data_IF_359846771989
#
_entry.id   IF_359846771989
#
_cell.length_a   1.000
_cell.length_b   1.000
_cell.length_c   1.000
_cell.angle_alpha   90.00
_cell.angle_beta   90.00
_cell.angle_gamma   90.00
#
_symmetry.space_group_name_H-M   'P 1'
#
loop_
_entity.id
_entity.type
_entity.pdbx_description
1 polymer ?
#
# COMPACT_ATOMS: atom_id res chain seq x y z
N UNK A 1 9.18 14.15 -9.05
CA UNK A 1 10.19 12.87 -9.04
C UNK A 1 10.98 12.84 -7.65
N UNK A 2 10.46 11.70 -6.52
CA UNK A 2 10.73 11.70 -5.14
C UNK A 2 12.54 11.34 -4.65
N UNK A 3 13.31 12.17 -4.48
CA UNK A 3 14.85 12.07 -4.25
C UNK A 3 15.09 10.80 -3.18
N UNK A 4 13.82 10.28 -2.49
CA UNK A 4 13.80 9.07 -1.49
C UNK A 4 14.19 7.89 -2.29
N UNK A 5 13.09 7.56 -3.57
CA UNK A 5 12.92 6.73 -4.53
C UNK A 5 14.35 6.82 -5.39
N UNK A 6 13.88 7.80 -5.80
CA UNK A 6 15.19 8.17 -7.21
C UNK A 6 17.06 7.55 -6.46
N UNK A 7 17.48 8.44 -5.68
CA UNK A 7 18.86 8.57 -5.10
C UNK A 7 18.85 7.27 -3.98
N UNK A 8 17.97 6.98 -2.98
CA UNK A 8 18.16 6.37 -1.95
C UNK A 8 17.28 4.89 -1.85
N UNK A 9 16.67 4.42 -3.14
CA UNK A 9 16.33 3.45 -3.58
C UNK A 9 15.08 2.98 -2.38
N UNK A 10 14.29 4.05 -1.80
CA UNK A 10 13.34 4.06 -0.56
C UNK A 10 12.37 2.93 -1.24
N UNK A 11 12.64 2.08 -1.80
CA UNK A 11 11.18 1.08 -2.17
C UNK A 11 11.75 -0.05 -2.21
N UNK A 12 10.50 -1.57 -2.35
CA UNK A 12 11.00 -2.60 -2.53
C UNK A 12 9.76 -3.28 -3.46
N UNK A 13 9.90 -4.03 -4.32
CA UNK A 13 8.95 -4.82 -5.24
C UNK A 13 9.53 -6.09 -5.26
N UNK A 14 8.53 -7.03 -4.86
CA UNK A 14 8.35 -8.54 -3.88
C UNK A 14 6.97 -9.19 -4.64
N UNK A 15 7.06 -10.56 -5.25
CA UNK A 15 6.40 -11.26 -5.60
C UNK A 15 6.08 -12.45 -4.56
N UNK A 16 4.77 -12.28 -4.42
CA UNK A 16 4.25 -13.45 -3.15
C UNK A 16 3.11 -14.52 -3.75
N UNK A 17 3.49 -15.50 -3.24
CA UNK A 17 2.74 -16.54 -4.01
C UNK A 17 0.78 -16.88 -3.60
N UNK A 18 0.49 -17.40 -3.70
CA UNK A 18 -1.37 -17.76 -3.60
C UNK A 18 -1.49 -17.05 -2.41
N UNK A 19 -1.25 -17.88 -0.99
CA UNK A 19 -1.35 -17.86 -0.27
C UNK A 19 -0.74 -16.54 0.63
N UNK A 20 -0.14 -15.51 -0.14
CA UNK A 20 0.92 -14.21 0.29
C UNK A 20 1.72 -14.49 0.94
N UNK A 21 2.44 -15.85 0.59
CA UNK A 21 4.44 -16.00 0.92
C UNK A 21 5.40 -15.37 0.10
N UNK A 22 6.07 -14.65 0.56
CA UNK A 22 7.24 -13.99 -0.46
C UNK A 22 8.02 -15.50 -0.74
N UNK A 23 8.15 -15.09 -2.20
CA UNK A 23 8.73 -16.07 -3.07
C UNK A 23 10.11 -15.33 -4.14
N UNK A 24 9.69 -13.64 -3.94
CA UNK A 24 11.20 -13.01 -4.73
C UNK A 24 10.87 -12.02 -3.55
N UNK A 25 12.05 -11.01 -4.10
CA UNK A 25 12.47 -9.60 -3.75
C UNK A 25 13.44 -8.89 -4.44
N UNK A 26 13.39 -8.20 -4.95
CA UNK A 26 14.64 -6.91 -5.03
C UNK A 26 15.28 -6.60 -3.58
N UNK A 27 16.82 -6.75 -3.92
CA UNK A 27 17.29 -6.42 -3.14
C UNK A 27 17.85 -5.19 -2.03
N UNK A 28 17.16 -4.86 -1.34
CA UNK A 28 17.90 -3.86 -0.81
C UNK A 28 17.13 -2.96 0.29
N UNK A 29 16.14 -3.68 1.48
CA UNK A 29 15.58 -3.59 2.45
C UNK A 29 14.88 -4.73 3.10
N UNK A 30 16.00 -5.31 3.86
CA UNK A 30 14.96 -6.32 4.47
C UNK A 30 14.35 -6.29 5.87
N UNK A 31 13.79 -5.06 6.14
CA UNK A 31 12.46 -4.62 7.16
C UNK A 31 11.42 -4.70 6.33
N UNK A 32 11.61 -4.58 5.46
CA UNK A 32 10.28 -4.57 4.21
C UNK A 32 10.06 -6.16 3.98
N UNK A 33 11.02 -7.11 4.33
CA UNK A 33 10.31 -8.73 3.76
C UNK A 33 9.15 -8.69 4.70
N UNK A 34 9.22 -9.15 6.15
CA UNK A 34 8.32 -9.31 6.58
C UNK A 34 7.07 -9.00 6.98
N UNK A 35 7.16 -7.23 6.52
CA UNK A 35 6.03 -6.77 6.62
C UNK A 35 5.07 -6.44 5.80
N UNK A 36 5.70 -6.69 4.55
CA UNK A 36 4.83 -6.76 3.31
C UNK A 36 4.37 -7.70 2.81
N UNK A 37 5.28 -9.15 3.65
CA UNK A 37 4.19 -10.40 3.61
C UNK A 37 2.53 -10.36 4.27
N UNK A 38 3.19 -9.45 5.61
CA UNK A 38 1.79 -9.40 6.45
C UNK A 38 1.36 -8.71 5.65
N UNK A 39 1.38 -7.53 4.97
CA UNK A 39 0.07 -6.67 4.27
C UNK A 39 -0.68 -7.58 3.28
N UNK A 40 0.24 -7.77 2.24
CA UNK A 40 -0.59 -8.94 0.97
C UNK A 40 -0.72 -9.94 2.13
N UNK A 41 -0.93 -10.95 2.69
CA UNK A 41 -1.72 -11.73 3.64
C UNK A 41 -3.11 -11.28 4.08
N UNK A 42 -2.57 -9.55 4.62
CA UNK A 42 -4.10 -9.45 5.49
C UNK A 42 -4.81 -8.82 4.69
N UNK A 43 -4.71 -8.63 3.60
CA UNK A 43 -5.32 -7.97 2.21
C UNK A 43 -5.96 -9.20 1.38
N UNK A 44 -5.38 -10.12 1.16
CA UNK A 44 -6.22 -11.43 0.65
C UNK A 44 -7.17 -12.10 1.91
N UNK A 45 -6.64 -12.06 2.96
CA UNK A 45 -8.01 -12.72 4.25
C UNK A 45 -8.86 -11.28 4.11
N UNK A 46 -8.67 -9.88 3.87
CA UNK A 46 -9.80 -9.03 4.19
C UNK A 46 -10.60 -8.90 2.92
N UNK A 47 -10.08 -9.05 1.97
CA UNK A 47 -11.28 -8.98 0.09
C UNK A 47 -11.58 -10.32 -0.10
N UNK A 48 -10.75 -11.08 0.33
CA UNK A 48 -11.62 -12.76 -0.29
C UNK A 48 -11.62 -13.05 -1.41
N UNK A 49 -12.99 -12.86 -1.65
CA UNK A 49 -14.14 -13.28 -2.78
C UNK A 49 -14.52 -11.84 -3.63
N UNK A 50 -13.65 -10.55 -3.16
CA UNK A 50 -13.96 -9.22 -3.43
C UNK A 50 -12.88 -8.90 -4.45
N UNK A 51 -11.91 -9.81 -4.45
CA UNK A 51 -10.87 -9.55 -5.42
C UNK A 51 -10.82 -9.98 -7.08
N UNK A 52 -11.16 -8.90 -7.60
CA UNK A 52 -11.13 -9.25 -9.03
C UNK A 52 -10.30 -8.75 -9.72
N UNK A 53 -10.10 -9.47 -11.23
CA UNK A 53 -8.80 -9.03 -12.08
C UNK A 53 -8.74 -7.89 -12.22
N UNK A 54 -7.78 -6.82 -12.63
CA UNK A 54 -7.31 -5.43 -12.81
C UNK A 54 -7.84 -4.43 -11.53
N UNK A 55 -7.58 -5.28 -10.25
CA UNK A 55 -8.16 -4.58 -8.88
C UNK A 55 -6.31 -4.38 -9.06
N UNK A 56 -5.89 -3.40 -8.12
CA UNK A 56 -4.33 -2.64 -7.68
C UNK A 56 -5.18 -2.19 -6.33
N UNK A 57 -4.54 -2.63 -4.96
CA UNK A 57 -4.91 -1.93 -3.30
C UNK A 57 -3.60 -1.48 -3.31
N UNK A 58 -4.34 -0.12 -2.55
CA UNK A 58 -3.20 0.41 -1.65
C UNK A 58 -3.19 0.43 0.23
N UNK A 59 -2.46 -0.12 0.90
CA UNK A 59 -2.43 -0.15 2.27
C UNK A 59 -1.30 0.50 2.57
N UNK A 60 -1.44 0.97 4.02
CA UNK A 60 -0.35 1.36 5.08
C UNK A 60 -0.72 1.60 6.76
N UNK A 61 -1.85 1.18 6.44
CA UNK A 61 -2.15 1.20 8.20
C UNK A 61 -1.64 0.15 8.66
N UNK A 62 -0.71 0.15 10.24
CA UNK A 62 -0.31 -0.78 11.10
C UNK A 62 -0.87 -1.95 11.30
N UNK A 63 -2.21 -1.75 11.88
CA UNK A 63 -3.26 -3.50 11.50
C UNK A 63 -3.22 -3.98 10.32
N UNK A 64 -2.91 -3.38 9.43
CA UNK A 64 -2.99 -3.91 7.85
C UNK A 64 -1.51 -4.86 7.65
N UNK A 65 -0.40 -4.64 8.51
CA UNK A 65 1.60 -4.74 7.77
C UNK A 65 1.78 -3.84 7.75
N UNK A 66 1.21 -2.38 7.89
CA UNK A 66 2.35 -1.21 7.66
C UNK A 66 3.47 -1.17 8.61
N UNK A 67 4.44 -1.10 7.99
CA UNK A 67 5.44 -0.38 9.28
C UNK A 67 5.64 0.95 10.14
N UNK A 68 5.22 2.12 9.08
CA UNK A 68 4.44 3.43 9.35
C UNK A 68 3.99 3.65 8.29
N UNK A 69 2.91 5.10 8.40
CA UNK A 69 2.24 5.36 7.86
C UNK A 69 2.76 6.31 6.12
N UNK A 70 4.14 6.50 6.51
CA UNK A 70 4.73 6.71 5.05
C UNK A 70 5.32 5.96 4.03
N UNK A 71 5.29 5.10 4.34
CA UNK A 71 5.13 3.46 3.88
C UNK A 71 4.08 2.73 3.04
N UNK A 72 4.16 3.51 1.66
CA UNK A 72 2.47 2.64 1.04
C UNK A 72 2.62 1.81 0.56
N UNK A 73 2.15 0.75 0.61
CA UNK A 73 2.55 -0.36 -0.18
C UNK A 73 0.96 -0.71 -1.46
N UNK A 74 1.12 -0.92 -2.77
CA UNK A 74 0.41 -1.27 -3.83
C UNK A 74 0.64 -2.68 -3.98
N UNK A 75 -0.42 -3.40 -3.93
CA UNK A 75 -0.44 -4.66 -4.23
C UNK A 75 -1.42 -5.10 -5.50
N UNK A 76 -0.92 -5.59 -6.57
CA UNK A 76 -1.74 -6.31 -7.90
C UNK A 76 -2.07 -7.51 -7.43
N UNK A 77 -3.03 -8.30 -7.46
CA UNK A 77 -3.46 -9.25 -7.95
C UNK A 77 -3.35 -9.54 -9.03
N UNK A 78 -2.68 -11.03 -9.50
CA UNK A 78 -2.01 -11.63 -10.68
C UNK A 78 -3.38 -12.86 -10.81
N UNK A 79 -4.24 -12.93 -11.75
CA UNK A 79 -5.32 -14.00 -12.06
C UNK A 79 -4.42 -14.81 -13.60
N UNK A 80 -4.89 -15.69 -13.68
CA UNK A 80 -4.94 -16.53 -14.88
C UNK A 80 -6.35 -16.43 -15.79
N UNK A 81 -6.35 -16.18 -17.45
CA UNK A 81 -7.54 -16.87 -17.79
C UNK A 81 -8.48 -18.08 -17.20
N UNK A 82 -9.75 -17.54 -16.57
CA UNK A 82 -10.64 -18.43 -16.40
C UNK A 82 -9.99 -18.86 -14.86
N UNK A 83 -9.53 -18.06 -13.99
CA UNK A 83 -8.77 -18.53 -12.43
C UNK A 83 -10.00 -17.95 -11.60
N UNK A 84 -10.51 -18.77 -10.94
CA UNK A 84 -11.11 -17.85 -10.08
C UNK A 84 -10.65 -17.10 -8.67
N UNK A 85 -9.63 -17.13 -8.54
CA UNK A 85 -8.84 -16.50 -7.56
C UNK A 85 -7.40 -16.19 -8.12
N UNK A 86 -6.44 -15.27 -7.21
CA UNK A 86 -5.05 -14.99 -7.85
C UNK A 86 -4.55 -16.08 -8.20
N UNK A 87 -3.23 -16.38 -9.01
CA UNK A 87 -2.14 -16.96 -8.93
C UNK A 87 -0.94 -16.71 -8.08
N UNK A 88 -0.87 -15.66 -7.95
CA UNK A 88 0.20 -14.95 -7.43
C UNK A 88 -0.16 -13.21 -7.25
N UNK A 89 0.69 -12.52 -6.40
CA UNK A 89 0.41 -11.53 -6.05
C UNK A 89 1.78 -10.73 -6.51
N UNK A 90 1.94 -9.56 -7.11
CA UNK A 90 2.72 -8.55 -6.44
C UNK A 90 2.75 -7.52 -5.83
N UNK A 91 3.66 -6.85 -5.31
CA UNK A 91 3.92 -5.82 -4.17
C UNK A 91 4.94 -4.81 -4.28
N UNK A 92 4.54 -3.67 -4.67
CA UNK A 92 5.69 -2.48 -4.36
C UNK A 92 5.56 -1.93 -2.68
N UNK A 93 6.50 -1.68 -2.28
CA UNK A 93 6.32 -0.40 -1.13
C UNK A 93 7.53 0.58 -1.25
N UNK A 94 6.92 1.77 -1.19
CA UNK A 94 7.92 2.96 -1.54
C UNK A 94 7.60 4.09 -0.10
N UNK A 95 8.68 4.66 -0.15
CA UNK A 95 8.72 5.57 1.41
C UNK A 95 7.99 6.72 0.53
N UNK A 96 7.37 7.99 1.48
CA UNK A 96 6.77 9.10 1.06
C UNK A 96 7.52 9.81 1.93
N UNK A 97 8.22 10.98 1.76
CA UNK A 97 8.77 11.83 2.64
C UNK A 97 7.54 13.01 3.71
N UNK A 98 6.21 12.97 2.84
CA UNK A 98 5.45 13.78 3.98
C UNK A 98 4.19 13.05 2.88
N UNK A 99 3.34 12.71 4.21
CA UNK A 99 1.97 12.11 3.65
C UNK A 99 0.53 13.05 4.02
N UNK A 100 0.92 14.47 4.61
CA UNK A 100 -0.32 15.41 5.06
C UNK A 100 0.03 15.10 6.87
N UNK A 101 0.93 14.51 7.55
CA UNK A 101 0.39 14.70 8.79
C UNK A 101 0.54 16.18 9.48
N UNK A 102 0.56 16.45 11.06
CA UNK A 102 -0.03 17.66 11.77
C UNK A 102 1.84 18.70 11.67
N UNK A 103 2.63 18.03 10.92
CA UNK A 103 3.94 18.68 10.73
C UNK A 103 4.25 18.25 9.50
N UNK A 104 5.11 19.02 8.64
CA UNK A 104 5.89 18.28 7.10
C UNK A 104 7.00 17.68 8.06
N UNK A 105 6.77 16.50 7.12
CA UNK A 105 7.84 15.33 6.86
C UNK A 105 6.90 14.01 7.79
N UNK A 106 7.85 13.17 7.04
CA UNK A 106 7.73 11.87 7.67
C UNK A 106 6.90 11.33 8.61
N UNK A 107 7.56 11.78 10.21
CA UNK A 107 7.14 11.20 11.12
C UNK A 107 6.98 12.27 12.45
N UNK A 108 5.97 12.76 12.13
CA UNK A 108 5.84 13.81 13.12
C UNK A 108 5.89 13.51 14.87
N UNK A 109 6.80 14.12 15.74
CA UNK A 109 7.34 13.47 17.08
C UNK A 109 6.15 13.66 18.09
N UNK A 110 5.18 14.50 17.81
CA UNK A 110 4.32 15.33 18.74
C UNK A 110 3.00 14.55 18.49
N UNK A 111 2.70 13.83 17.75
CA UNK A 111 1.79 12.95 17.56
C UNK A 111 1.31 12.11 18.98
N UNK A 112 -0.27 11.95 19.12
CA UNK A 112 -0.90 11.53 19.82
C UNK A 112 -1.64 10.17 19.18
N UNK A 113 -1.93 10.47 18.17
CA UNK A 113 -3.03 9.47 17.62
C UNK A 113 -3.12 9.52 16.43
N UNK A 114 -2.70 8.39 15.52
CA UNK A 114 -2.96 8.16 13.17
C UNK A 114 -3.38 9.06 13.05
N UNK A 115 -4.35 9.97 13.13
CA UNK A 115 -5.29 11.11 12.38
C UNK A 115 -4.31 12.04 12.74
N UNK A 116 -2.95 12.25 13.33
CA UNK A 116 -2.09 13.25 13.34
C UNK A 116 -0.74 12.96 12.48
N UNK A 117 -0.93 11.44 12.09
CA UNK A 117 0.32 11.26 11.43
C UNK A 117 0.12 11.05 9.71
N UNK A 118 -0.84 11.60 9.35
CA UNK A 118 -1.69 11.67 7.95
C UNK A 118 -2.37 10.87 7.08
N UNK A 119 -2.24 10.53 6.31
CA UNK A 119 -3.04 9.66 5.28
C UNK A 119 -2.62 8.22 5.98
N UNK A 120 -4.19 7.68 6.04
CA UNK A 120 -3.95 6.08 6.21
C UNK A 120 -5.24 5.52 5.54
N UNK A 121 -4.89 4.43 5.20
CA UNK A 121 -5.46 3.44 4.44
C UNK A 121 -5.11 1.85 4.56
N UNK A 122 -6.30 1.30 5.48
CA UNK A 122 -6.29 -0.37 5.91
C UNK A 122 -6.52 -0.79 4.67
N UNK A 123 -7.16 -0.78 3.76
CA UNK A 123 -7.64 -1.84 2.03
C UNK A 123 -8.26 -0.67 1.33
N UNK A 124 -7.48 -0.27 0.47
CA UNK A 124 -8.29 1.09 -0.50
C UNK A 124 -7.95 0.35 -2.28
N UNK A 125 -9.17 -0.05 -2.77
CA UNK A 125 -8.37 -0.30 -4.48
C UNK A 125 -8.50 0.88 -4.87
N UNK A 126 -7.16 1.20 -4.90
CA UNK A 126 -6.75 2.46 -6.24
C UNK A 126 -7.35 2.29 -7.13
N UNK A 127 -7.29 1.03 -7.85
CA UNK A 127 -7.74 0.68 -9.38
C UNK A 127 -8.90 -0.59 -8.96
N UNK A 128 -10.01 -0.40 -9.85
CA UNK A 128 -10.98 -1.29 -8.64
C UNK A 128 -11.48 -1.83 -10.66
N UNK A 129 -10.90 -3.36 -11.12
CA UNK A 129 -11.75 -3.38 -12.50
C UNK A 129 -10.83 -2.96 -13.51
N UNK A 130 -9.42 -2.33 -13.50
CA UNK A 130 -9.01 -1.47 -14.47
C UNK A 130 -8.89 -0.05 -14.61
N UNK A 131 -10.16 0.29 -13.54
CA UNK A 131 -10.46 1.92 -13.40
C UNK A 131 -10.18 2.39 -12.21
N UNK A 132 -9.24 3.33 -12.17
CA UNK A 132 -8.72 4.39 -11.29
C UNK A 132 -9.26 4.64 -10.67
N UNK A 133 -9.01 5.28 -9.40
CA UNK A 133 -10.50 5.57 -8.18
C UNK A 133 -9.83 6.89 -7.97
N UNK A 134 -10.25 8.09 -8.76
CA UNK A 134 -9.71 9.12 -8.31
C UNK A 134 -10.39 9.82 -6.93
N UNK A 135 -11.58 9.58 -6.73
CA UNK A 135 -12.41 10.28 -5.78
C UNK A 135 -12.56 9.33 -4.57
N UNK A 136 -11.80 8.03 -4.68
CA UNK A 136 -11.67 6.97 -3.31
C UNK A 136 -12.93 7.16 -2.52
N UNK A 137 -13.94 6.26 -2.91
CA UNK A 137 -14.64 5.45 -2.32
C UNK A 137 -14.40 5.49 -0.51
N UNK A 138 -14.73 5.92 0.41
CA UNK A 138 -13.99 5.58 1.90
C UNK A 138 -14.97 4.73 2.35
N UNK A 139 -14.45 3.91 2.98
CA UNK A 139 -15.15 2.79 4.21
C UNK A 139 -14.94 3.81 5.45
N UNK A 140 -14.07 4.40 6.02
CA UNK A 140 -14.03 4.58 7.41
C UNK A 140 -14.37 6.09 7.48
N UNK A 141 -14.91 6.77 6.94
CA UNK A 141 -14.87 8.66 7.39
C UNK A 141 -13.64 9.29 7.57
N UNK A 142 -12.39 8.66 6.83
CA UNK A 142 -10.97 9.61 6.54
C UNK A 142 -11.12 11.07 6.18
N UNK A 143 -10.47 11.64 6.17
CA UNK A 143 -10.69 12.93 5.85
C UNK A 143 -10.59 12.83 4.05
N UNK A 144 -11.28 13.91 3.81
CA UNK A 144 -10.68 13.67 1.96
C UNK A 144 -8.95 13.39 1.80
N UNK A 145 -8.33 12.41 1.03
CA UNK A 145 -7.42 12.82 0.68
C UNK A 145 -7.13 14.00 -0.27
N UNK A 146 -6.76 14.95 0.49
CA UNK A 146 -6.30 16.28 -0.46
C UNK A 146 -5.84 16.27 -1.19
N UNK A 147 -6.49 16.68 -2.61
CA UNK A 147 -6.20 16.64 -3.59
C UNK A 147 -4.37 16.76 -4.26
N UNK A 148 -3.84 17.47 -2.88
CA UNK A 148 -2.40 17.79 -2.88
C UNK A 148 -1.76 15.82 -2.22
N UNK A 149 -2.00 15.72 -1.54
CA UNK A 149 -1.54 14.44 -1.43
C UNK A 149 -1.95 12.88 -2.65
N UNK A 150 -2.75 12.86 -2.99
CA UNK A 150 -2.88 12.59 -4.77
C UNK A 150 -1.75 12.67 -5.43
N UNK A 151 -1.40 14.16 -5.45
CA UNK A 151 -0.20 14.42 -6.27
C UNK A 151 1.13 14.36 -5.94
N UNK A 152 1.56 13.84 -5.11
CA UNK A 152 2.71 13.54 -3.72
C UNK A 152 2.68 11.90 -4.04
N UNK A 153 1.57 11.15 -4.19
CA UNK A 153 1.85 9.73 -4.60
C UNK A 153 1.77 8.93 -5.61
N UNK A 154 1.59 9.80 -6.93
CA UNK A 154 1.92 9.07 -8.19
C UNK A 154 3.26 10.38 -8.41
#
# INVERSE_FOLDING_TARGET
ISTNIKERLDFSCALFGPDGGLVSNAPHIPVHLGAMQETVQFQIKNLEDNLKEGDVILSNHPSAGGSHLPDLTVITPVFRVEAPRPVFFVASRGHHADIGGITPGSMPPHSKSLKEEGAVFTSFKLVKEGTFQEEGERPDNAPSIKHSVWRHLL
#
